data_IF_388561629835
#
_entry.id   IF_388561629835
#
_cell.length_a   1.000
_cell.length_b   1.000
_cell.length_c   1.000
_cell.angle_alpha   90.00
_cell.angle_beta   90.00
_cell.angle_gamma   90.00
#
_symmetry.space_group_name_H-M   'P 1'
#
loop_
_entity.id
_entity.type
_entity.pdbx_description
1 polymer ?
#
# COMPACT_ATOMS: atom_id res chain seq x y z
N UNK A 1 14.36 -13.09 7.51
CA UNK A 1 12.69 -12.77 6.75
C UNK A 1 12.93 -11.32 5.99
N UNK A 2 12.22 -11.17 5.05
CA UNK A 2 12.00 -9.68 4.92
C UNK A 2 10.67 -9.53 5.26
N UNK A 3 10.70 -8.16 5.87
CA UNK A 3 9.50 -7.54 6.87
C UNK A 3 8.47 -7.34 5.64
N UNK A 4 6.70 -7.81 6.18
CA UNK A 4 6.04 -6.83 5.20
C UNK A 4 4.94 -6.31 5.66
N UNK A 5 4.95 -4.53 4.65
CA UNK A 5 4.03 -3.60 5.78
C UNK A 5 3.08 -3.77 4.70
N UNK A 6 1.31 -3.55 5.48
CA UNK A 6 0.32 -3.02 4.42
C UNK A 6 -0.07 -1.45 5.11
N UNK A 7 0.81 -0.88 4.12
CA UNK A 7 0.26 0.95 4.05
C UNK A 7 -0.68 1.49 3.18
N UNK A 8 -1.94 1.60 3.35
CA UNK A 8 -2.57 1.47 3.39
C UNK A 8 -3.86 2.94 3.59
N UNK A 9 -4.35 3.33 2.52
CA UNK A 9 -5.03 4.53 3.03
C UNK A 9 -7.30 4.45 2.70
N UNK A 10 -7.44 4.83 4.43
CA UNK A 10 -8.81 4.15 4.38
C UNK A 10 -9.70 5.77 5.07
N UNK A 11 -10.83 5.83 4.74
CA UNK A 11 -11.80 6.78 5.19
C UNK A 11 -12.17 6.40 6.67
N UNK A 12 -13.10 7.50 7.28
CA UNK A 12 -12.62 7.43 8.55
C UNK A 12 -14.12 5.89 9.04
N UNK A 13 -15.13 6.14 8.29
CA UNK A 13 -15.74 4.89 8.09
C UNK A 13 -15.57 3.41 7.25
N UNK A 14 -14.05 3.36 7.25
CA UNK A 14 -13.04 1.70 7.03
C UNK A 14 -12.92 1.50 5.32
N UNK A 15 -13.74 2.67 4.25
CA UNK A 15 -13.80 2.78 3.00
C UNK A 15 -11.90 2.60 2.10
N UNK A 16 -11.19 2.26 1.63
CA UNK A 16 -10.28 2.10 0.92
C UNK A 16 -10.69 2.88 -0.91
N UNK A 17 -11.55 2.91 -1.38
CA UNK A 17 -12.15 3.12 -2.34
C UNK A 17 -13.39 3.62 -2.29
N UNK A 18 -14.46 4.51 -2.78
CA UNK A 18 -15.16 5.10 -2.81
C UNK A 18 -16.42 3.96 -3.92
N UNK A 19 -17.50 4.24 -3.69
CA UNK A 19 -18.40 3.48 -4.48
C UNK A 19 -18.64 3.62 -6.08
N UNK A 20 -17.31 4.35 -6.72
CA UNK A 20 -16.74 3.72 -8.09
C UNK A 20 -15.25 3.64 -8.54
N UNK A 21 -14.85 3.50 -7.12
CA UNK A 21 -13.54 2.73 -6.75
C UNK A 21 -12.30 4.22 -7.43
N UNK A 22 -13.31 5.33 -6.69
CA UNK A 22 -11.74 6.77 -6.91
C UNK A 22 -11.51 6.31 -5.36
N UNK A 23 -10.19 7.21 -5.28
CA UNK A 23 -9.16 7.10 -4.34
C UNK A 23 -8.80 8.55 -4.00
N UNK A 24 -9.25 9.73 -5.07
CA UNK A 24 -8.48 10.54 -5.31
C UNK A 24 -8.73 11.71 -4.24
N UNK A 25 -9.96 11.56 -3.10
CA UNK A 25 -10.07 12.02 -1.60
C UNK A 25 -8.93 11.76 -0.68
N UNK A 26 -8.32 10.82 -0.98
CA UNK A 26 -7.06 10.85 -0.01
C UNK A 26 -5.51 11.78 -0.24
N UNK A 27 -6.07 11.95 -1.84
CA UNK A 27 -4.77 12.99 -2.17
C UNK A 27 -4.79 14.56 -1.45
N UNK A 28 -4.46 14.76 -0.03
CA UNK A 28 -4.98 15.97 0.67
C UNK A 28 -2.98 16.46 0.77
N UNK A 29 -2.90 17.49 0.11
CA UNK A 29 -1.40 18.61 -0.33
C UNK A 29 -1.59 18.62 1.68
N UNK A 30 -0.09 18.28 1.83
CA UNK A 30 -0.23 19.26 3.37
C UNK A 30 1.82 19.21 3.44
N UNK A 31 2.58 20.00 3.68
CA UNK A 31 3.46 20.14 3.69
C UNK A 31 4.62 18.63 4.53
N UNK A 32 4.06 18.70 5.97
CA UNK A 32 4.27 18.04 6.34
C UNK A 32 3.93 16.03 6.17
N UNK A 33 2.89 16.29 5.64
CA UNK A 33 2.23 14.66 5.03
C UNK A 33 2.89 14.41 3.83
N UNK A 34 3.63 15.37 2.67
CA UNK A 34 4.46 15.16 2.22
C UNK A 34 6.29 15.10 2.23
N UNK A 35 6.35 15.62 3.22
CA UNK A 35 7.92 15.09 4.03
C UNK A 35 7.45 13.94 4.50
N UNK A 36 6.55 13.12 5.07
CA UNK A 36 6.16 11.80 5.36
C UNK A 36 6.69 11.35 4.58
N UNK A 37 5.40 11.43 3.44
CA UNK A 37 5.39 10.54 2.31
C UNK A 37 6.89 10.55 1.36
N UNK A 38 7.43 11.20 1.73
CA UNK A 38 8.84 11.29 0.81
C UNK A 38 9.60 10.74 1.49
N UNK A 39 9.93 10.79 3.06
CA UNK A 39 10.88 9.67 3.88
C UNK A 39 10.63 8.22 3.59
N UNK A 40 9.51 7.89 3.13
CA UNK A 40 9.03 6.62 3.25
C UNK A 40 9.38 6.00 1.74
N UNK A 41 9.01 7.20 0.85
CA UNK A 41 9.66 6.34 -0.46
C UNK A 41 11.54 6.71 -0.82
N UNK A 42 12.03 7.50 -0.05
CA UNK A 42 13.29 7.90 -0.03
C UNK A 42 14.24 6.22 0.23
N UNK A 43 13.51 5.40 1.54
CA UNK A 43 13.99 4.00 2.11
C UNK A 43 14.37 2.89 0.37
N UNK A 44 15.08 1.58 1.02
CA UNK A 44 15.61 0.94 -0.21
C UNK A 44 14.36 -0.63 -0.05
N UNK A 45 13.52 0.07 0.25
CA UNK A 45 11.96 -1.28 0.21
C UNK A 45 12.00 -1.54 -1.04
N UNK A 46 10.87 -2.55 -1.13
CA UNK A 46 10.50 -3.37 -1.89
C UNK A 46 8.56 -2.87 -2.51
N UNK A 47 7.98 -2.82 -3.34
CA UNK A 47 6.95 -2.33 -3.46
C UNK A 47 5.39 -3.59 -3.85
N UNK A 48 4.70 -3.50 -2.99
CA UNK A 48 3.87 -4.92 -3.85
C UNK A 48 2.34 -4.43 -4.01
N UNK A 49 1.86 -4.55 -5.02
CA UNK A 49 0.72 -4.22 -5.79
C UNK A 49 0.17 -5.32 -6.53
N UNK A 50 -1.36 -5.24 -6.02
CA UNK A 50 -2.63 -5.91 -6.95
C UNK A 50 -2.54 -4.99 -8.39
N UNK A 51 -2.82 -5.76 -9.59
CA UNK A 51 -3.00 -5.52 -11.44
C UNK A 51 -3.44 -3.72 -11.26
N UNK A 52 -4.84 -3.89 -10.54
CA UNK A 52 -5.58 -2.22 -10.97
C UNK A 52 -5.05 -0.96 -10.08
N UNK A 53 -3.91 -1.48 -8.98
CA UNK A 53 -3.16 -0.39 -8.22
C UNK A 53 -2.26 -0.11 -8.77
N UNK A 54 -1.49 -1.00 -9.46
CA UNK A 54 -0.13 -1.08 -10.18
C UNK A 54 -0.31 -0.02 -11.39
N UNK A 55 -1.55 -0.62 -12.17
CA UNK A 55 -2.12 0.17 -13.15
C UNK A 55 -2.35 1.93 -12.85
N UNK A 56 -2.87 2.20 -12.11
CA UNK A 56 -3.42 3.37 -11.38
C UNK A 56 -1.53 3.93 -10.91
N UNK A 57 -1.04 3.55 -10.28
CA UNK A 57 0.37 4.37 -9.57
C UNK A 57 1.15 4.46 -11.29
N UNK A 58 1.54 3.47 -11.74
CA UNK A 58 2.24 3.74 -13.14
C UNK A 58 1.68 5.10 -14.22
N UNK A 59 0.79 4.72 -14.17
CA UNK A 59 -0.24 6.10 -14.75
C UNK A 59 -0.07 7.34 -14.57
N UNK A 60 0.87 7.60 -13.38
CA UNK A 60 1.04 8.74 -12.67
C UNK A 60 2.98 9.15 -12.14
N UNK A 61 2.92 7.81 -11.27
CA UNK A 61 4.29 8.28 -10.52
C UNK A 61 5.66 8.19 -11.71
N UNK A 62 5.91 7.73 -12.92
CA UNK A 62 6.96 7.96 -14.19
C UNK A 62 6.31 9.12 -14.95
N UNK A 63 5.65 10.22 -14.45
CA UNK A 63 5.64 11.43 -15.22
C UNK A 63 6.12 12.44 -15.33
N UNK A 64 6.52 13.33 -16.00
CA UNK A 64 6.98 14.62 -15.33
C UNK A 64 6.30 15.66 -14.47
N UNK A 65 5.00 15.26 -14.47
CA UNK A 65 3.97 15.81 -13.51
C UNK A 65 4.02 15.45 -11.83
N UNK A 66 4.57 14.35 -11.96
CA UNK A 66 4.79 13.44 -10.40
C UNK A 66 6.11 14.06 -10.01
N UNK A 67 6.90 14.11 -10.87
CA UNK A 67 8.38 14.54 -10.75
C UNK A 67 8.65 16.11 -10.32
N UNK A 68 7.25 16.78 -10.52
CA UNK A 68 7.33 18.52 -10.18
C UNK A 68 6.64 18.82 -9.23
N UNK A 69 5.10 17.83 -9.22
CA UNK A 69 4.76 17.63 -7.86
C UNK A 69 5.50 17.66 -6.62
N UNK A 70 5.69 15.86 -6.86
CA UNK A 70 6.15 15.09 -5.45
C UNK A 70 7.68 14.79 -6.09
N UNK A 71 9.07 15.78 -6.24
CA UNK A 71 9.52 14.79 -6.89
C UNK A 71 10.80 13.75 -6.03
N UNK A 72 10.69 13.71 -4.35
CA UNK A 72 11.28 13.01 -3.78
C UNK A 72 10.64 10.61 -3.87
N UNK A 73 9.00 11.56 -4.05
CA UNK A 73 8.34 10.45 -3.70
C UNK A 73 8.32 10.07 -4.93
N UNK A 74 7.73 10.26 -6.05
CA UNK A 74 7.94 9.98 -7.66
C UNK A 74 9.44 9.26 -7.99
N UNK A 75 10.64 9.96 -7.54
CA UNK A 75 12.08 9.19 -7.42
C UNK A 75 12.10 7.84 -7.11
N UNK A 76 11.25 7.72 -5.60
CA UNK A 76 11.99 6.52 -4.74
C UNK A 76 11.12 5.76 -5.26
N UNK A 77 9.53 6.15 -5.35
CA UNK A 77 8.32 4.74 -6.33
C UNK A 77 9.09 4.41 -7.94
N UNK A 78 9.92 4.99 -8.53
CA UNK A 78 10.43 4.69 -9.79
C UNK A 78 11.90 4.15 -9.54
N UNK A 79 12.51 3.73 -8.44
CA UNK A 79 13.70 3.22 -8.03
C UNK A 79 13.34 1.93 -7.66
N UNK A 80 12.59 2.02 -6.64
CA UNK A 80 12.32 0.62 -5.75
C UNK A 80 12.16 -0.61 -6.81
N UNK A 81 11.61 -2.23 -6.40
CA UNK A 81 11.47 -2.72 -7.06
C UNK A 81 10.31 -3.32 -6.80
N UNK A 82 9.41 -3.52 -7.85
CA UNK A 82 8.16 -3.79 -7.56
C UNK A 82 7.67 -5.27 -7.74
N UNK A 83 6.69 -5.98 -7.33
CA UNK A 83 6.06 -7.10 -7.38
C UNK A 83 4.88 -6.60 -7.69
N UNK A 84 4.27 -7.17 -8.91
CA UNK A 84 2.72 -6.58 -9.42
C UNK A 84 1.82 -8.24 -9.13
N UNK A 85 1.21 -8.71 -8.55
CA UNK A 85 -0.13 -10.01 -8.65
C UNK A 85 -1.05 -9.54 -9.61
N UNK A 86 -0.79 -10.40 -11.23
CA UNK A 86 -1.71 -10.48 -12.12
C UNK A 86 -1.99 -11.75 -12.92
N UNK A 87 -2.93 -12.17 -13.23
CA UNK A 87 -2.97 -13.35 -14.36
C UNK A 87 -3.40 -12.64 -16.06
N UNK A 88 -3.92 -11.39 -15.88
CA UNK A 88 -4.06 -10.93 -17.18
C UNK A 88 -3.00 -9.87 -17.71
N UNK A 89 -2.25 -9.33 -16.81
CA UNK A 89 -1.04 -8.31 -16.87
C UNK A 89 -0.16 -8.59 -18.21
N UNK A 90 -0.04 -8.33 -19.28
CA UNK A 90 1.05 -9.22 -20.04
C UNK A 90 2.36 -8.80 -20.12
N UNK A 91 2.77 -7.15 -19.74
CA UNK A 91 3.81 -6.47 -19.96
C UNK A 91 3.33 -5.62 -19.31
N UNK A 92 4.43 -4.99 -17.94
CA UNK A 92 4.70 -4.03 -17.05
C UNK A 92 5.58 -2.80 -17.62
N UNK A 93 4.62 -2.06 -17.62
CA UNK A 93 5.28 -0.53 -18.49
C UNK A 93 6.25 0.30 -17.53
N UNK A 94 6.34 -0.12 -16.35
CA UNK A 94 6.97 0.70 -15.51
C UNK A 94 8.32 0.06 -14.67
N UNK A 95 9.66 0.63 -14.87
CA UNK A 95 10.66 0.18 -14.64
C UNK A 95 10.82 -0.81 -13.41
N UNK A 96 11.90 -1.65 -12.99
CA UNK A 96 11.74 -2.28 -12.08
C UNK A 96 10.36 -3.29 -11.67
N UNK A 97 9.72 -3.85 -12.29
CA UNK A 97 8.79 -4.06 -12.18
C UNK A 97 8.87 -5.92 -12.15
N UNK A 98 8.43 -6.66 -11.81
CA UNK A 98 8.35 -8.11 -11.64
C UNK A 98 6.74 -8.51 -11.90
N UNK A 99 6.41 -8.93 -12.89
CA UNK A 99 5.45 -9.67 -12.71
C UNK A 99 5.28 -11.03 -11.95
N UNK A 100 3.89 -11.60 -10.73
CA UNK A 100 4.00 -12.60 -10.39
C UNK A 100 2.80 -13.32 -10.47
N UNK A 101 3.07 -14.84 -10.92
CA UNK A 101 1.85 -15.20 -11.33
C UNK A 101 1.71 -16.35 -9.82
N UNK A 102 0.46 -16.93 -9.79
CA UNK A 102 0.02 -17.81 -9.16
C UNK A 102 -0.79 -17.15 -7.63
N UNK A 103 -0.72 -18.46 -6.56
CA UNK A 103 -0.97 -17.86 -5.25
C UNK A 103 -0.89 -16.78 -4.63
N UNK A 104 -0.98 -16.16 -4.19
CA UNK A 104 -0.30 -14.63 -3.49
C UNK A 104 0.73 -15.03 -1.86
N UNK A 105 -0.52 -15.56 -1.32
CA UNK A 105 0.07 -15.81 -0.18
C UNK A 105 1.31 -17.03 -0.42
N UNK A 106 1.42 -17.78 -0.94
CA UNK A 106 2.79 -18.93 -1.70
C UNK A 106 3.96 -18.27 -1.57
N UNK A 107 3.50 -17.14 -2.70
CA UNK A 107 4.76 -16.46 -3.32
C UNK A 107 5.04 -15.18 -2.35
N UNK A 108 4.23 -14.64 -1.50
CA UNK A 108 4.93 -13.61 -0.47
C UNK A 108 5.97 -15.14 0.55
N UNK A 109 5.23 -15.89 0.98
CA UNK A 109 5.99 -16.29 1.93
C UNK A 109 7.39 -17.00 1.09
N UNK A 110 7.23 -16.93 -0.64
CA UNK A 110 8.55 -17.46 -1.02
C UNK A 110 9.47 -16.41 -1.00
N UNK A 111 8.55 -14.52 -0.73
CA UNK A 111 9.75 -13.72 -1.34
C UNK A 111 9.97 -13.23 0.43
N UNK A 112 9.19 -13.38 1.26
CA UNK A 112 9.92 -13.68 2.64
C UNK A 112 10.87 -14.27 3.10
N UNK A 113 11.37 -15.12 2.37
CA UNK A 113 12.14 -16.22 3.14
C UNK A 113 13.76 -15.98 2.31
N UNK A 114 13.80 -14.84 0.88
CA UNK A 114 14.62 -14.79 0.33
C UNK A 114 15.31 -13.74 1.16
N UNK A 115 16.52 -13.24 0.88
CA UNK A 115 17.45 -12.13 1.19
C UNK A 115 16.74 -10.65 0.10
N UNK A 116 16.67 -9.34 0.83
CA UNK A 116 16.36 -8.31 0.24
C UNK A 116 15.69 -7.64 1.17
N UNK A 117 15.61 -6.19 0.88
CA UNK A 117 14.60 -5.25 1.70
C UNK A 117 13.35 -5.57 2.10
N UNK A 118 12.66 -5.38 3.23
CA UNK A 118 11.09 -5.31 3.44
C UNK A 118 10.45 -4.99 2.18
N UNK A 119 9.10 -5.21 1.85
CA UNK A 119 8.22 -5.40 1.06
C UNK A 119 6.99 -4.54 1.78
N UNK A 120 6.67 -3.25 1.06
CA UNK A 120 4.99 -2.13 1.11
C UNK A 120 4.24 -3.21 0.33
N UNK A 121 3.28 -3.00 1.00
CA UNK A 121 1.68 -3.37 0.21
C UNK A 121 1.31 -1.78 0.00
N UNK A 122 0.98 -1.41 -1.16
CA UNK A 122 0.29 -0.09 -1.35
C UNK A 122 -1.32 -0.58 -2.45
N UNK A 123 -1.74 -1.47 -2.06
CA UNK A 123 -3.14 -1.79 -2.39
C UNK A 123 -2.99 -3.24 -3.70
N UNK A 124 -3.76 -4.11 -4.23
CA UNK A 124 -5.42 -3.59 -3.46
C UNK A 124 -5.61 -4.40 -2.15
N UNK A 125 -6.47 -4.06 -1.89
CA UNK A 125 -7.51 -4.24 -0.23
C UNK A 125 -7.58 -5.68 -0.18
N UNK A 126 -8.17 -6.51 -1.74
CA UNK A 126 -7.47 -8.17 -1.85
C UNK A 126 -5.88 -8.56 -1.61
N UNK A 127 -5.42 -8.17 -1.89
CA UNK A 127 -4.05 -8.58 -1.57
C UNK A 127 -3.72 -8.25 -0.48
N UNK A 128 -4.18 -7.21 0.75
CA UNK A 128 -4.23 -7.14 1.91
C UNK A 128 -4.62 -8.06 2.98
N UNK A 129 -6.70 -8.17 1.95
CA UNK A 129 -7.12 -9.22 2.84
C UNK A 129 -6.34 -10.66 2.87
N UNK A 130 -6.19 -10.84 1.90
CA UNK A 130 -5.47 -12.58 1.85
C UNK A 130 -4.45 -12.77 2.48
N UNK A 131 -3.32 -11.58 2.41
CA UNK A 131 -2.15 -11.78 2.95
C UNK A 131 -2.20 -11.43 5.02
N UNK A 132 -3.10 -10.67 4.97
CA UNK A 132 -3.69 -10.80 6.53
C UNK A 132 -4.18 -11.92 7.12
N UNK A 133 -5.22 -12.60 6.12
CA UNK A 133 -5.77 -13.73 7.02
C UNK A 133 -4.88 -15.01 6.72
N UNK A 134 -3.67 -14.78 5.71
CA UNK A 134 -2.82 -15.94 5.96
C UNK A 134 -1.41 -15.85 6.97
N UNK A 135 -1.75 -14.57 7.54
CA UNK A 135 -0.64 -14.22 8.99
C UNK A 135 0.69 -13.67 8.22
N UNK A 136 0.57 -13.10 6.68
CA UNK A 136 1.96 -12.26 6.15
C UNK A 136 1.85 -11.45 6.12
N UNK A 137 1.63 -10.50 6.57
CA UNK A 137 1.62 -8.97 6.98
C UNK A 137 2.17 -9.29 8.58
N UNK A 138 3.61 -8.27 8.67
CA UNK A 138 4.12 -7.98 9.98
C UNK A 138 3.87 -6.86 10.45
N UNK A 139 3.42 -5.78 10.01
CA UNK A 139 2.97 -4.35 10.24
C UNK A 139 1.76 -4.11 9.19
N UNK A 140 0.77 -3.14 10.18
CA UNK A 140 -0.42 -2.34 9.24
C UNK A 140 0.10 -0.99 9.91
N UNK A 141 0.38 -0.24 8.76
CA UNK A 141 0.02 1.52 8.88
C UNK A 141 -1.30 1.48 7.98
N UNK A 142 -2.06 1.94 8.53
CA UNK A 142 -3.14 3.05 8.28
C UNK A 142 -3.22 3.97 8.41
N UNK A 143 -3.62 4.93 7.64
CA UNK A 143 -3.75 6.09 6.89
C UNK A 143 -5.31 6.31 7.25
N UNK A 144 -5.89 6.98 8.32
CA UNK A 144 -7.24 7.04 8.75
C UNK A 144 -7.46 8.65 7.69
N UNK A 145 -8.16 8.80 6.77
CA UNK A 145 -8.55 10.26 6.57
C UNK A 145 -9.57 11.06 6.92
N UNK A 146 -9.86 12.02 7.06
CA UNK A 146 -10.75 12.82 8.01
C UNK A 146 -12.25 12.92 7.02
N UNK A 147 -12.35 11.80 6.29
CA UNK A 147 -13.59 12.02 5.36
C UNK A 147 -14.64 10.89 5.49
N UNK A 148 -15.57 11.15 5.38
CA UNK A 148 -17.13 9.51 5.90
C UNK A 148 -17.50 9.18 3.85
N UNK A 149 -17.47 8.24 3.17
CA UNK A 149 -17.32 8.30 1.84
C UNK A 149 -19.15 7.37 1.91
N UNK A 150 -19.63 6.95 2.70
CA UNK A 150 -20.90 5.99 2.82
C UNK A 150 -21.14 4.71 2.71
N UNK A 151 -19.81 4.73 1.46
CA UNK A 151 -20.11 3.49 0.58
C UNK A 151 -18.79 3.30 -0.27
N UNK A 152 -18.75 2.16 -0.72
CA UNK A 152 -17.44 1.91 -1.26
C UNK A 152 -16.38 0.04 -0.74
N UNK A 153 -15.41 -0.10 -1.13
CA UNK A 153 -15.02 -1.10 -1.13
C UNK A 153 -14.32 -0.87 0.27
N UNK A 154 -14.09 -2.02 1.36
CA UNK A 154 -13.33 -2.06 2.60
C UNK A 154 -12.44 -3.05 2.82
N UNK A 155 -11.04 -2.21 3.10
CA UNK A 155 -9.73 -3.14 2.99
C UNK A 155 -10.01 -4.24 3.51
N UNK A 156 -10.36 -4.48 4.19
CA UNK A 156 -10.68 -6.46 4.70
C UNK A 156 -11.61 -7.24 4.39
N UNK A 157 -11.91 -6.83 3.14
CA UNK A 157 -13.41 -7.44 2.92
C UNK A 157 -12.95 -8.82 2.30
N UNK A 158 -13.68 -10.14 3.17
CA UNK A 158 -13.14 -11.02 3.08
C UNK A 158 -12.22 -11.57 3.89
N UNK A 159 -11.70 -11.25 4.73
CA UNK A 159 -11.46 -11.64 6.17
C UNK A 159 -12.44 -12.37 6.95
N UNK A 160 -12.34 -13.46 7.10
CA UNK A 160 -13.36 -14.41 7.58
C UNK A 160 -13.22 -14.99 9.33
N UNK A 161 -11.75 -14.85 9.86
CA UNK A 161 -11.62 -14.82 11.24
C UNK A 161 -10.86 -12.99 11.96
N UNK A 162 -11.06 -13.39 12.84
CA UNK A 162 -10.43 -12.14 13.73
C UNK A 162 -9.01 -11.88 13.43
N UNK A 163 -8.52 -11.08 13.45
CA UNK A 163 -6.98 -10.32 13.58
C UNK A 163 -6.84 -9.81 14.63
N UNK A 164 -6.54 -10.19 15.70
CA UNK A 164 -6.48 -8.98 17.07
C UNK A 164 -4.70 -8.42 16.76
N UNK A 165 -4.90 -6.92 16.83
CA UNK A 165 -3.89 -6.18 16.47
C UNK A 165 -3.46 -5.34 17.66
N UNK A 166 -1.86 -4.85 17.91
CA UNK A 166 -1.15 -4.37 18.88
C UNK A 166 -1.36 -2.53 18.54
N UNK A 167 -1.68 -1.85 18.83
CA UNK A 167 -1.43 -0.78 18.46
C UNK A 167 0.26 -0.38 18.73
N UNK A 168 0.92 0.05 18.11
CA UNK A 168 2.87 0.48 18.40
C UNK A 168 2.77 1.85 18.59
N UNK A 169 2.20 2.60 17.49
CA UNK A 169 2.40 4.31 17.48
C UNK A 169 1.01 5.12 16.65
N UNK A 170 1.23 5.70 16.56
CA UNK A 170 -0.18 6.97 16.02
C UNK A 170 0.27 8.06 15.64
N UNK A 171 0.15 9.14 14.69
CA UNK A 171 0.66 10.23 14.53
C UNK A 171 -0.45 10.58 13.62
N UNK A 172 -0.49 12.11 14.57
CA UNK A 172 -1.42 12.92 13.62
C UNK A 172 -0.54 13.87 12.74
N UNK A 173 -1.42 14.38 11.73
CA UNK A 173 -1.08 15.79 10.59
C UNK A 173 -1.97 16.61 10.79
N UNK A 174 -0.91 18.04 10.20
CA UNK A 174 -2.05 18.80 9.78
C UNK A 174 -3.25 19.00 9.15
N UNK A 175 -3.05 17.95 8.00
CA UNK A 175 -3.85 18.34 7.29
C UNK A 175 -5.26 17.45 7.83
N UNK A 176 -5.10 16.59 9.11
CA UNK A 176 -6.25 15.84 9.45
C UNK A 176 -6.05 14.32 9.29
N UNK A 177 -5.57 13.98 9.28
CA UNK A 177 -4.69 12.64 9.06
C UNK A 177 -4.37 11.80 10.06
N UNK A 178 -4.62 10.73 10.16
CA UNK A 178 -3.75 10.12 11.32
C UNK A 178 -3.20 8.57 10.95
N UNK A 179 -1.99 8.34 10.76
CA UNK A 179 -1.00 7.38 10.40
C UNK A 179 -1.65 6.28 11.89
N UNK A 180 -1.88 4.90 11.80
CA UNK A 180 -1.81 4.29 13.12
C UNK A 180 -0.96 2.77 12.47
N UNK A 181 -0.25 2.41 13.71
CA UNK A 181 0.92 1.26 13.26
C UNK A 181 0.21 0.73 14.03
N UNK A 182 0.30 -0.80 13.36
CA UNK A 182 0.07 -1.97 14.48
C UNK A 182 1.06 -3.11 13.90
N UNK A 183 1.01 -4.13 15.29
CA UNK A 183 1.87 -5.15 14.59
C UNK A 183 0.07 -6.50 14.81
N UNK A 184 0.04 -7.70 14.34
CA UNK A 184 -0.63 -8.62 14.68
C UNK A 184 -0.34 -9.02 15.94
N UNK A 185 -1.34 -9.57 16.96
CA UNK A 185 -0.64 -9.91 18.13
C UNK A 185 -0.71 -11.85 17.69
N UNK A 186 0.06 -12.15 18.27
CA UNK A 186 -0.36 -13.82 18.13
C UNK A 186 -0.92 -14.47 18.73
#
# INVERSE_FOLDING_TARGET
MRNVIAFEQVSLDGFFVDGKGDMSWAHKQDPEWNAFAGSNASGDGALLFGRVTYEMMASFWPTPQAMESMPAVAEGMSRMPKFVFSRTLKKASWKNTTLVEGDVAAQVRKLKSEPGPGIAILGSGSIVSQLAQAGLIDEFQIVVNPIVLGKGRTLFEGVEEKIALKLMKSRAFGNGNVVLYYEPMA
#
